data_IF_949342296968
#
_entry.id   IF_949342296968
#
_cell.length_a   1.000
_cell.length_b   1.000
_cell.length_c   1.000
_cell.angle_alpha   90.00
_cell.angle_beta   90.00
_cell.angle_gamma   90.00
#
_symmetry.space_group_name_H-M   'P 1'
#
loop_
_entity.id
_entity.type
_entity.pdbx_description
1 polymer ?
#
# COMPACT_ATOMS: atom_id res chain seq x y z
N UNK A 1 -13.22 6.55 -13.61
CA UNK A 1 -11.96 6.40 -13.10
C UNK A 1 -11.33 4.98 -12.62
N UNK A 2 -9.84 4.92 -13.71
CA UNK A 2 -9.03 4.31 -13.42
C UNK A 2 -8.93 3.85 -11.84
N UNK A 3 -8.60 2.67 -11.43
CA UNK A 3 -8.06 2.70 -9.92
C UNK A 3 -6.89 1.57 -9.82
N UNK A 4 -6.31 1.22 -9.21
CA UNK A 4 -5.46 -0.02 -9.03
C UNK A 4 -5.54 -0.25 -7.83
N UNK A 5 -4.76 -1.59 -6.89
CA UNK A 5 -4.73 -2.09 -5.85
C UNK A 5 -3.47 -2.79 -6.08
N UNK A 6 -2.57 -2.34 -5.40
CA UNK A 6 -1.51 -3.05 -5.30
C UNK A 6 -1.13 -3.45 -4.09
N UNK A 7 -0.71 -5.09 -3.94
CA UNK A 7 -0.55 -5.64 -3.11
C UNK A 7 1.40 -6.25 -3.15
N UNK A 8 2.01 -6.07 -1.72
CA UNK A 8 3.13 -6.63 -1.59
C UNK A 8 3.13 -7.95 -0.81
N UNK A 9 3.26 -8.91 -1.13
CA UNK A 9 3.48 -10.42 -0.72
C UNK A 9 4.61 -10.75 -0.50
N UNK A 10 4.51 -11.81 0.46
CA UNK A 10 5.74 -12.45 1.06
C UNK A 10 6.30 -13.48 0.24
N UNK A 11 7.68 -13.86 0.68
CA UNK A 11 8.22 -14.26 -0.16
C UNK A 11 8.04 -15.87 -0.55
N UNK A 12 7.51 -16.55 0.53
CA UNK A 12 6.60 -17.87 0.68
C UNK A 12 5.49 -17.59 -0.05
N UNK A 13 4.69 -16.94 -0.63
CA UNK A 13 4.40 -16.66 -1.28
C UNK A 13 3.96 -17.00 -2.78
N UNK A 14 2.92 -18.64 -3.63
CA UNK A 14 3.38 -18.82 -4.77
C UNK A 14 2.18 -17.67 -5.68
N UNK A 15 2.97 -16.92 -6.66
CA UNK A 15 2.63 -16.09 -7.34
C UNK A 15 2.01 -16.65 -8.53
N UNK A 16 1.81 -17.76 -8.51
CA UNK A 16 1.47 -18.35 -9.69
C UNK A 16 -0.26 -18.66 -9.04
N UNK A 17 -0.41 -19.31 -7.81
CA UNK A 17 -1.60 -19.37 -7.52
C UNK A 17 -2.33 -18.15 -6.99
N UNK A 18 -1.65 -16.90 -6.71
CA UNK A 18 -2.37 -15.38 -7.11
C UNK A 18 -2.54 -15.07 -8.65
N UNK A 19 -1.85 -15.69 -9.36
CA UNK A 19 -2.85 -15.56 -11.00
C UNK A 19 -3.93 -16.09 -11.27
N UNK A 20 -3.45 -17.70 -10.79
CA UNK A 20 -4.63 -18.52 -11.11
C UNK A 20 -5.91 -17.97 -10.65
N UNK A 21 -5.80 -17.62 -9.06
CA UNK A 21 -7.30 -16.64 -8.34
C UNK A 21 -7.44 -15.82 -9.25
N UNK A 22 -6.76 -14.58 -9.72
CA UNK A 22 -6.98 -13.89 -9.95
C UNK A 22 -8.04 -14.14 -11.36
N UNK A 23 -7.57 -14.86 -12.16
CA UNK A 23 -7.92 -15.40 -13.38
C UNK A 23 -9.21 -15.91 -13.24
N UNK A 24 -9.36 -16.88 -12.48
CA UNK A 24 -10.22 -17.38 -12.02
C UNK A 24 -11.58 -16.77 -11.83
N UNK A 25 -11.28 -15.68 -10.80
CA UNK A 25 -11.88 -14.09 -10.53
C UNK A 25 -12.66 -13.13 -11.40
N UNK A 26 -11.79 -13.67 -12.71
CA UNK A 26 -12.14 -12.83 -14.43
C UNK A 26 -11.54 -11.87 -14.20
N UNK A 27 -10.47 -11.99 -13.64
CA UNK A 27 -9.68 -10.64 -14.06
C UNK A 27 -8.55 -11.03 -15.23
N UNK A 28 -8.60 -10.43 -16.19
CA UNK A 28 -7.28 -10.66 -17.50
C UNK A 28 -5.95 -10.41 -17.29
N UNK A 29 -5.22 -11.05 -17.86
CA UNK A 29 -3.74 -10.87 -17.53
C UNK A 29 -3.20 -9.54 -17.92
N UNK A 30 -3.88 -8.69 -18.86
CA UNK A 30 -3.78 -7.37 -18.91
C UNK A 30 -4.43 -6.49 -17.87
N UNK A 31 -4.86 -6.94 -17.13
CA UNK A 31 -5.84 -6.01 -15.77
C UNK A 31 -4.74 -6.07 -15.04
N UNK A 32 -3.53 -6.81 -14.86
CA UNK A 32 -3.01 -6.57 -13.62
C UNK A 32 -1.40 -7.59 -14.18
N UNK A 33 -0.46 -6.79 -13.47
CA UNK A 33 0.97 -7.02 -12.95
C UNK A 33 1.61 -7.93 -12.31
N UNK A 34 2.31 -8.75 -11.92
CA UNK A 34 2.82 -9.00 -11.11
C UNK A 34 4.92 -8.79 -11.34
N UNK A 35 5.11 -8.29 -10.36
CA UNK A 35 6.76 -7.77 -10.16
C UNK A 35 7.29 -8.37 -9.37
N UNK A 36 8.76 -9.45 -10.16
CA UNK A 36 9.13 -10.66 -9.20
C UNK A 36 10.81 -9.23 -9.23
N UNK A 37 10.91 -9.14 -8.02
CA UNK A 37 12.49 -8.58 -7.12
C UNK A 37 13.17 -9.93 -7.28
N UNK A 38 14.30 -9.75 -8.22
CA UNK A 38 15.42 -10.59 -8.41
C UNK A 38 16.51 -10.12 -7.77
N UNK A 39 16.36 -9.53 -6.69
CA UNK A 39 17.10 -9.48 -5.76
C UNK A 39 17.62 -10.36 -4.72
N UNK A 40 18.77 -10.88 -4.62
CA UNK A 40 19.19 -11.97 -3.71
C UNK A 40 18.67 -12.07 -2.79
N UNK A 41 18.03 -13.19 -1.70
CA UNK A 41 17.72 -13.34 -0.48
C UNK A 41 16.74 -13.07 0.24
N UNK A 42 15.62 -12.28 -0.11
CA UNK A 42 14.47 -11.84 0.82
C UNK A 42 13.42 -11.33 -0.58
N UNK A 43 12.92 -12.76 -1.38
CA UNK A 43 12.52 -12.53 -2.94
C UNK A 43 10.75 -12.23 -2.64
N UNK A 44 10.19 -10.99 -1.87
CA UNK A 44 8.61 -10.75 -1.85
C UNK A 44 8.71 -9.77 -3.13
N UNK A 45 7.47 -10.28 -3.44
CA UNK A 45 6.93 -9.92 -5.04
C UNK A 45 5.96 -8.64 -4.98
N UNK A 46 5.83 -8.03 -5.85
CA UNK A 46 4.33 -7.18 -5.67
C UNK A 46 3.65 -7.51 -6.79
N UNK A 47 2.28 -7.30 -6.31
CA UNK A 47 1.05 -7.23 -7.85
C UNK A 47 0.73 -6.15 -7.64
N UNK A 48 -0.23 -5.48 -8.82
CA UNK A 48 -0.73 -4.63 -9.30
C UNK A 48 -1.78 -5.53 -10.12
N UNK A 49 -3.29 -4.89 -9.57
CA UNK A 49 -5.04 -5.03 -10.45
C UNK A 49 -5.32 -3.95 -10.27
N UNK A 50 -5.24 -3.77 -11.81
CA UNK A 50 -6.69 -2.63 -12.14
C UNK A 50 -8.07 -2.85 -11.88
N UNK A 51 -8.68 -1.72 -11.03
CA UNK A 51 -9.70 -1.87 -10.29
C UNK A 51 -10.98 -1.03 -11.22
N UNK A 52 -12.11 -2.07 -11.74
CA UNK A 52 -13.12 -0.78 -12.77
C UNK A 52 -14.02 -1.02 -11.80
N UNK A 53 -14.59 -1.65 -10.79
CA UNK A 53 -15.90 -1.72 -9.97
C UNK A 53 -15.33 -1.84 -8.56
N UNK A 54 -16.56 -1.51 -7.58
CA UNK A 54 -16.26 -1.48 -6.15
C UNK A 54 -16.13 -3.26 -6.02
N UNK A 55 -17.06 -4.10 -6.48
CA UNK A 55 -16.86 -5.10 -6.67
C UNK A 55 -15.75 -6.40 -6.94
N UNK A 56 -15.24 -5.38 -8.40
CA UNK A 56 -13.94 -6.26 -8.49
C UNK A 56 -13.05 -5.98 -7.13
N UNK A 57 -13.05 -4.84 -6.53
CA UNK A 57 -12.18 -4.08 -5.46
C UNK A 57 -11.78 -5.33 -4.29
N UNK A 58 -13.09 -5.88 -4.31
CA UNK A 58 -13.96 -6.73 -2.55
C UNK A 58 -13.01 -7.45 -2.87
N UNK A 59 -13.27 -8.46 -4.12
CA UNK A 59 -12.34 -9.70 -4.79
C UNK A 59 -11.39 -9.63 -4.93
N UNK A 60 -10.54 -8.63 -5.73
CA UNK A 60 -9.05 -8.50 -5.30
C UNK A 60 -8.23 -8.73 -4.06
N UNK A 61 -9.41 -7.62 -3.25
CA UNK A 61 -8.65 -7.93 -1.83
C UNK A 61 -8.55 -9.03 -0.79
N UNK A 62 -10.28 -9.84 -1.50
CA UNK A 62 -9.89 -11.15 -0.88
C UNK A 62 -9.24 -12.14 -1.42
N UNK A 63 -8.51 -12.01 -2.62
CA UNK A 63 -7.49 -12.93 -3.16
C UNK A 63 -6.26 -12.66 -2.85
N UNK A 64 -6.09 -11.63 -2.18
CA UNK A 64 -5.04 -10.66 -1.58
C UNK A 64 -4.29 -11.07 -0.68
N UNK A 65 -5.75 -11.32 0.73
CA UNK A 65 -5.82 -11.85 1.93
C UNK A 65 -5.78 -13.29 2.07
N UNK A 66 -6.01 -14.06 1.04
CA UNK A 66 -5.79 -15.95 0.66
C UNK A 66 -4.78 -16.05 0.22
N UNK A 67 -3.70 -15.21 0.24
CA UNK A 67 -2.79 -15.49 -0.76
C UNK A 67 -1.54 -14.27 0.16
N UNK A 68 -1.62 -14.59 1.26
CA UNK A 68 -0.55 -14.02 2.45
C UNK A 68 0.26 -12.25 2.19
N UNK A 69 -0.92 -11.79 1.98
CA UNK A 69 -0.82 -10.35 1.44
C UNK A 69 -0.06 -9.86 2.89
N UNK A 70 1.20 -9.05 2.51
CA UNK A 70 1.48 -8.35 3.97
C UNK A 70 1.02 -7.01 4.00
N UNK A 71 1.26 -5.80 2.96
CA UNK A 71 0.59 -4.93 2.79
C UNK A 71 -0.50 -4.55 1.41
N UNK A 72 -1.69 -3.58 1.68
CA UNK A 72 -2.26 -3.49 0.45
C UNK A 72 -1.96 -2.06 0.20
N UNK A 73 -2.21 -1.29 -0.97
CA UNK A 73 -1.61 0.24 -1.31
C UNK A 73 -2.59 0.07 -2.63
N UNK A 74 -4.17 1.18 -2.52
CA UNK A 74 -4.86 1.74 -3.53
C UNK A 74 -4.11 2.45 -3.79
N UNK A 75 -4.38 3.25 -5.12
CA UNK A 75 -4.14 4.34 -5.81
C UNK A 75 -5.39 4.82 -7.07
N UNK A 76 -5.86 5.66 -6.50
CA UNK A 76 -7.23 6.36 -7.55
C UNK A 76 -6.36 7.32 -8.28
N UNK A 77 -7.37 7.35 -9.45
CA UNK A 77 -6.77 8.04 -10.55
C UNK A 77 -5.28 7.52 -11.57
N UNK A 78 -4.77 5.84 -11.22
CA UNK A 78 -3.67 5.40 -11.82
C UNK A 78 -4.30 4.35 -12.67
N UNK A 79 -4.13 4.26 -13.95
CA UNK A 79 -4.16 3.20 -15.14
C UNK A 79 -3.16 1.91 -14.60
N UNK A 80 -3.30 0.84 -14.78
CA UNK A 80 -2.20 -0.05 -14.91
C UNK A 80 -1.37 -0.15 -15.96
N UNK A 81 -1.46 0.42 -16.68
CA UNK A 81 -0.42 0.73 -17.67
C UNK A 81 0.64 1.62 -17.30
N UNK A 82 0.34 2.80 -16.42
CA UNK A 82 0.90 3.31 -15.50
C UNK A 82 1.52 3.32 -14.46
N UNK A 83 1.06 2.39 -13.97
CA UNK A 83 2.12 1.38 -12.30
C UNK A 83 3.03 0.73 -13.64
N UNK A 84 3.88 1.21 -13.56
CA UNK A 84 5.37 0.50 -13.60
C UNK A 84 6.16 0.10 -12.39
N UNK A 85 6.40 -0.93 -12.31
CA UNK A 85 7.34 -1.04 -10.88
C UNK A 85 8.33 -0.07 -10.23
N UNK A 86 9.01 0.90 -10.87
CA UNK A 86 9.76 2.08 -10.25
C UNK A 86 8.88 3.33 -10.17
N UNK A 87 7.55 3.10 -10.55
CA UNK A 87 6.24 4.37 -10.09
C UNK A 87 5.67 3.60 -8.89
N UNK A 88 5.34 2.46 -8.74
CA UNK A 88 4.87 2.01 -7.62
C UNK A 88 5.84 1.58 -6.68
N UNK A 89 7.15 1.12 -6.56
CA UNK A 89 8.09 1.29 -5.67
C UNK A 89 7.89 2.62 -5.12
N UNK A 90 8.39 3.86 -5.78
CA UNK A 90 8.88 5.20 -5.48
C UNK A 90 7.18 5.83 -4.14
N UNK A 91 5.97 5.43 -5.29
CA UNK A 91 4.42 5.97 -4.31
C UNK A 91 4.78 5.28 -3.26
N UNK A 92 4.94 3.77 -2.62
CA UNK A 92 5.41 3.10 -1.90
C UNK A 92 6.18 3.48 -0.63
N UNK A 93 7.45 3.92 -1.06
CA UNK A 93 8.51 4.22 -0.42
C UNK A 93 8.02 5.81 0.29
N UNK A 94 7.43 6.77 -0.51
CA UNK A 94 7.16 7.94 -0.66
C UNK A 94 6.15 8.00 0.64
N UNK A 95 4.93 6.81 0.74
CA UNK A 95 3.80 6.62 1.44
C UNK A 95 4.23 6.18 2.76
N UNK A 96 5.39 5.39 2.62
CA UNK A 96 6.14 4.66 3.80
C UNK A 96 6.70 5.34 4.79
N UNK A 97 7.47 6.52 3.82
CA UNK A 97 8.10 7.99 4.56
C UNK A 97 7.01 8.83 5.17
N UNK A 98 6.28 9.17 4.16
CA UNK A 98 5.33 10.23 5.28
C UNK A 98 4.32 9.64 6.13
N UNK A 99 4.18 8.10 6.23
CA UNK A 99 3.41 7.75 7.24
C UNK A 99 4.78 8.15 8.41
N UNK A 100 6.09 7.35 8.41
CA UNK A 100 7.17 7.97 9.45
C UNK A 100 7.06 9.55 10.07
N UNK A 101 6.75 10.36 9.09
CA UNK A 101 7.13 11.69 9.15
C UNK A 101 5.83 12.36 10.00
N UNK A 102 4.54 11.66 10.13
CA UNK A 102 3.32 12.44 10.41
C UNK A 102 2.75 11.74 11.94
N UNK A 103 4.06 12.12 12.43
CA UNK A 103 4.33 12.06 14.08
C UNK A 103 5.10 12.99 14.87
N UNK A 104 5.04 14.39 14.82
CA UNK A 104 5.44 15.00 15.63
C UNK A 104 4.55 14.69 17.19
N UNK A 105 4.98 13.68 17.95
CA UNK A 105 4.07 13.88 19.02
C UNK A 105 4.57 15.52 20.02
N UNK A 106 3.24 16.58 19.23
CA UNK A 106 3.38 17.79 19.99
C UNK A 106 2.81 16.93 20.96
N UNK A 107 3.01 16.73 22.39
CA UNK A 107 2.59 17.12 23.57
C UNK A 107 2.84 18.69 23.53
N UNK A 108 1.70 19.42 23.49
CA UNK A 108 1.43 20.86 23.95
C UNK A 108 0.99 20.63 24.99
N UNK A 109 1.96 20.32 26.34
CA UNK A 109 1.77 21.51 27.61
C UNK A 109 1.11 22.75 27.27
N UNK A 110 0.13 22.51 27.15
CA UNK A 110 -0.70 23.62 27.96
C UNK A 110 -0.18 24.21 29.68
N UNK A 111 0.81 24.88 29.78
CA UNK A 111 0.69 25.09 31.38
C UNK A 111 0.06 26.49 31.48
N UNK A 112 -1.06 26.23 31.90
CA UNK A 112 -1.97 27.51 32.12
C UNK A 112 -1.37 27.55 33.76
N UNK A 113 -0.63 28.36 33.81
CA UNK A 113 0.06 29.11 34.86
C UNK A 113 -0.10 30.51 34.68
N UNK A 114 -0.98 31.40 35.13
CA UNK A 114 -2.14 31.59 36.07
C UNK A 114 -1.06 32.48 37.21
N UNK A 115 -1.25 34.03 36.82
CA UNK A 115 -0.96 35.18 38.09
C UNK A 115 -0.39 34.63 39.31
N UNK A 116 0.60 35.18 39.37
CA UNK A 116 0.88 35.89 40.79
C UNK A 116 2.08 36.87 40.65
N UNK A 117 2.04 38.07 40.35
CA UNK A 117 2.77 39.66 40.46
C UNK A 117 2.67 39.86 42.18
N UNK A 118 4.04 39.03 42.45
CA UNK A 118 4.21 40.08 43.87
C UNK A 118 5.92 40.36 43.73
N UNK A 119 5.85 41.81 43.96
CA UNK A 119 6.96 42.74 44.39
C UNK A 119 7.34 42.76 45.65
N UNK A 120 8.60 42.31 46.34
CA UNK A 120 9.06 42.60 47.64
C UNK A 120 10.42 43.02 47.57
N UNK A 121 10.48 44.60 48.59
CA UNK A 121 11.84 45.35 48.50
C UNK A 121 11.96 44.90 49.58
#
# INVERSE_FOLDING_TARGET
MSNILAGLFEHNSDYKKLENDLETSGFLTSDYIIYLSNEHHNSQYLASVAIKDSSQNENARSIFMQNAVLKTYQFENMSIDQANYDTIKKYIDARNRAEIHNSPDIKIKTSSNGMNSEVKF
#
